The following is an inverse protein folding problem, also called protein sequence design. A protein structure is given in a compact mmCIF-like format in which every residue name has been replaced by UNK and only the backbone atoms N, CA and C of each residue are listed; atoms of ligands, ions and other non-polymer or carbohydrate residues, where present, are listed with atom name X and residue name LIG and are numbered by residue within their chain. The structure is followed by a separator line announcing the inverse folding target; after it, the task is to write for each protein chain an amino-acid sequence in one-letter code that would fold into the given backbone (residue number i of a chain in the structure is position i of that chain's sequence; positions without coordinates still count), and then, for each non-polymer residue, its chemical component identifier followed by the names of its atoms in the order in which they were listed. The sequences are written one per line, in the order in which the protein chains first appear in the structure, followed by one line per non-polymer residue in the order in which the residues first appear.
data_IF_202330747690
#
_entry.id   IF_202330747690
#
_cell.length_a   1.000
_cell.length_b   1.000
_cell.length_c   1.000
_cell.angle_alpha   90.00
_cell.angle_beta   90.00
_cell.angle_gamma   90.00
#
_symmetry.space_group_name_H-M   'P 1'
#
loop_
_entity.id
_entity.type
_entity.pdbx_description
1 polymer ?
#
# COMPACT_ATOMS: atom_id res chain seq x y z
N UNK A 1 -4.18 -15.74 1.67
CA UNK A 1 -2.67 -15.54 2.21
C UNK A 1 -1.75 -14.85 1.24
N UNK A 2 -1.63 -13.41 1.51
CA UNK A 2 -1.08 -12.73 0.46
C UNK A 2 0.70 -13.24 0.54
N UNK A 3 0.74 -13.22 -0.45
CA UNK A 3 2.82 -13.94 -0.63
C UNK A 3 3.55 -12.18 -1.06
N UNK A 4 4.73 -12.46 -0.58
CA UNK A 4 5.41 -11.09 -1.22
C UNK A 4 5.69 -10.46 -2.57
N UNK A 5 5.61 -11.50 -3.32
CA UNK A 5 5.65 -11.50 -5.00
C UNK A 5 3.88 -10.61 -5.12
N UNK A 6 2.70 -11.21 -4.64
CA UNK A 6 1.73 -10.83 -4.70
C UNK A 6 1.83 -9.12 -4.12
N UNK A 7 2.46 -8.98 -2.70
CA UNK A 7 2.23 -7.60 -2.46
C UNK A 7 3.18 -6.83 -3.40
N UNK A 8 4.68 -7.27 -3.62
CA UNK A 8 5.30 -6.35 -4.86
C UNK A 8 4.49 -6.04 -6.00
N UNK A 9 3.87 -6.95 -6.88
CA UNK A 9 2.89 -6.82 -7.68
C UNK A 9 1.99 -5.75 -8.15
N UNK A 10 1.41 -6.31 -6.80
CA UNK A 10 0.19 -4.75 -6.37
C UNK A 10 1.03 -3.77 -6.51
N UNK A 11 2.15 -3.31 -5.55
CA UNK A 11 2.66 -1.69 -5.45
C UNK A 11 2.57 -1.20 -6.97
N UNK A 12 3.46 -2.47 -7.56
CA UNK A 12 4.35 -1.82 -8.77
C UNK A 12 3.38 -1.41 -10.13
N UNK A 13 1.79 -2.71 -10.01
CA UNK A 13 0.49 -2.18 -11.37
C UNK A 13 -0.17 -1.04 -10.66
N UNK A 14 -0.05 -0.69 -9.00
CA UNK A 14 -0.79 0.44 -8.98
C UNK A 14 -0.21 1.44 -9.02
N UNK A 15 1.27 1.82 -9.33
CA UNK A 15 2.34 3.16 -9.56
C UNK A 15 1.46 3.20 -11.02
N UNK A 16 2.05 2.15 -11.92
CA UNK A 16 1.62 1.93 -13.32
C UNK A 16 0.41 2.34 -13.14
N UNK A 17 -0.57 2.61 -13.19
CA UNK A 17 -2.00 2.61 -13.16
C UNK A 17 -2.10 4.47 -12.80
N UNK A 18 -1.45 4.98 -11.88
CA UNK A 18 -1.48 6.57 -12.18
C UNK A 18 -0.68 7.00 -13.17
N UNK A 19 0.27 6.72 -13.74
CA UNK A 19 0.57 6.88 -15.28
C UNK A 19 -0.79 7.05 -16.28
N UNK A 20 -1.37 5.84 -16.11
CA UNK A 20 -2.35 5.56 -17.39
C UNK A 20 -3.64 6.54 -16.74
N UNK A 21 -3.92 6.82 -15.97
CA UNK A 21 -4.69 7.34 -14.95
C UNK A 21 -4.42 9.40 -15.21
N UNK A 22 -2.87 9.69 -15.93
CA UNK A 22 -2.84 10.81 -16.06
C UNK A 22 -2.72 11.39 -14.68
N UNK A 23 -2.26 10.97 -13.73
CA UNK A 23 -1.97 11.52 -12.37
C UNK A 23 -0.45 12.45 -12.63
N UNK A 24 -0.82 13.54 -11.32
CA UNK A 24 0.76 14.15 -11.45
C UNK A 24 1.97 13.72 -11.33
N UNK A 25 3.25 13.73 -11.74
CA UNK A 25 4.07 13.15 -11.85
C UNK A 25 5.49 14.00 -11.34
N UNK A 26 5.15 14.92 -10.43
CA UNK A 26 5.96 15.56 -9.61
C UNK A 26 6.51 14.76 -8.53
N UNK A 27 7.91 14.54 -7.80
CA UNK A 27 8.32 14.19 -7.04
C UNK A 27 7.63 13.53 -5.39
N UNK A 28 7.58 14.51 -5.61
CA UNK A 28 6.74 14.89 -3.88
C UNK A 28 5.15 14.10 -3.55
N UNK A 29 4.36 14.25 -4.98
CA UNK A 29 2.98 13.18 -4.96
C UNK A 29 3.56 11.93 -5.23
N UNK A 30 4.23 12.00 -5.96
CA UNK A 30 4.84 10.30 -6.45
C UNK A 30 5.18 9.43 -4.80
N UNK A 31 6.19 10.22 -4.33
CA UNK A 31 6.97 9.49 -2.98
C UNK A 31 5.27 9.17 -2.03
N UNK A 32 4.64 10.53 -1.84
CA UNK A 32 3.97 10.12 -0.68
C UNK A 32 2.47 8.98 -0.79
N UNK A 33 2.78 9.25 -2.46
CA UNK A 33 1.42 7.84 -3.19
C UNK A 33 2.12 6.45 -2.87
N UNK A 34 3.27 6.23 -2.82
CA UNK A 34 4.54 5.23 -2.73
C UNK A 34 4.44 4.73 -1.44
N UNK A 35 4.77 5.99 -0.68
CA UNK A 35 4.77 5.29 0.67
C UNK A 35 3.47 4.87 1.22
N UNK A 36 2.22 5.88 0.59
CA UNK A 36 0.62 5.05 1.50
C UNK A 36 0.51 4.40 0.94
N UNK A 37 1.04 3.50 -0.17
CA UNK A 37 0.09 2.17 -0.95
C UNK A 37 1.33 1.21 -0.66
N UNK A 38 2.50 1.69 -0.46
CA UNK A 38 3.36 0.08 0.07
C UNK A 38 3.41 -0.66 1.62
N UNK A 39 3.06 0.97 2.61
CA UNK A 39 2.03 0.52 3.93
C UNK A 39 0.93 0.07 3.85
N UNK A 40 -0.06 0.44 3.40
CA UNK A 40 -1.10 -0.45 2.76
C UNK A 40 -1.28 -1.78 2.44
N UNK A 41 -0.01 -1.62 1.42
CA UNK A 41 0.23 -3.67 0.96
C UNK A 41 0.91 -4.38 2.12
N UNK A 42 1.40 -3.66 3.13
CA UNK A 42 1.99 -3.97 4.31
C UNK A 42 1.04 -4.87 5.48
N UNK A 43 0.05 -4.01 5.89
CA UNK A 43 -0.56 -4.07 6.14
C UNK A 43 -1.89 -5.33 6.37
N UNK A 44 -2.30 -5.08 4.73
CA UNK A 44 -2.97 -5.83 3.97
C UNK A 44 -2.35 -7.45 3.87
N UNK A 45 -0.84 -7.25 3.41
CA UNK A 45 -0.51 -8.74 3.64
C UNK A 45 -0.63 -9.27 5.01
N UNK A 46 0.11 -8.68 6.24
CA UNK A 46 -0.08 -8.95 7.60
C UNK A 46 -1.41 -9.53 7.83
N UNK A 47 -2.27 -8.64 7.38
CA UNK A 47 -4.07 -9.23 7.95
C UNK A 47 -4.28 -9.87 7.15
N UNK A 48 -4.09 -10.63 5.87
CA UNK A 48 -3.86 -11.76 5.12
C UNK A 48 -3.96 -13.41 5.91
N UNK A 49 -3.10 -13.14 6.58
CA UNK A 49 -2.62 -14.52 7.56
C UNK A 49 -2.76 -14.74 8.73
N UNK A 50 -3.52 -13.39 9.39
CA UNK A 50 -4.06 -13.38 10.54
C UNK A 50 -5.22 -14.71 10.90
N UNK A 51 -5.40 -15.51 11.88
CA UNK A 51 -6.47 -16.37 12.61
C UNK A 51 -6.97 -15.77 13.52
N UNK A 52 -6.52 -14.92 13.70
CA UNK A 52 -7.27 -14.30 15.22
C UNK A 52 -7.22 -12.56 15.28
N UNK A 53 -8.26 -12.14 15.80
CA UNK A 53 -8.28 -10.56 16.25
C UNK A 53 -6.62 -9.98 16.39
N UNK A 54 -6.04 -10.93 17.42
CA UNK A 54 -4.63 -10.42 18.33
C UNK A 54 -3.44 -10.26 17.29
N UNK A 55 -3.49 -10.90 16.18
CA UNK A 55 -2.76 -11.12 14.86
C UNK A 55 -2.67 -9.63 13.92
N UNK A 56 -3.91 -9.50 14.17
CA UNK A 56 -4.06 -8.48 13.14
C UNK A 56 -2.95 -6.87 13.44
N UNK A 57 -2.44 -6.24 12.36
CA UNK A 57 -1.90 -5.10 12.41
C UNK A 57 -2.35 -4.06 13.35
N UNK A 58 -1.15 -3.57 14.05
CA UNK A 58 -2.15 -3.21 15.78
C UNK A 58 -2.44 -1.14 14.97
N UNK A 59 -2.16 -1.07 13.91
CA UNK A 59 -2.93 0.29 13.25
C UNK A 59 -4.25 -0.11 12.94
N UNK A 60 -5.05 0.51 13.37
CA UNK A 60 -6.32 0.75 13.81
C UNK A 60 -7.46 1.80 12.88
N UNK A 61 -6.75 2.86 12.65
CA UNK A 61 -5.94 4.35 11.93
C UNK A 61 -5.76 4.76 10.59
N UNK A 62 -5.73 5.21 9.73
CA UNK A 62 -5.11 5.24 8.64
C UNK A 62 -4.77 6.20 8.34
N UNK A 63 -3.24 6.48 8.50
CA UNK A 63 -2.43 8.09 8.39
C UNK A 63 -2.78 8.71 7.64
N UNK A 64 -2.33 9.65 7.69
CA UNK A 64 -2.82 10.78 6.96
C UNK A 64 -1.37 11.16 5.84
N UNK A 65 -1.39 11.47 4.81
CA UNK A 65 -0.55 11.41 3.97
C UNK A 65 -0.71 13.37 3.29
N UNK A 66 0.43 13.60 3.22
CA UNK A 66 0.11 15.35 2.88
C UNK A 66 1.37 15.13 1.80
N UNK A 67 1.16 16.03 0.51
CA UNK A 67 1.37 16.33 -0.52
C UNK A 67 1.65 17.63 -1.08
#
# INVERSE_FOLDING_TARGET
KITDRQRQRFVEVYLESLDEAGLPADEKFRAAVREHVEFGAQVAQQNSHAETDDQLHPIRAVPHWNW
#
